data_IF_829877667274
#
_entry.id   IF_829877667274
#
_cell.length_a   1.000
_cell.length_b   1.000
_cell.length_c   1.000
_cell.angle_alpha   90.00
_cell.angle_beta   90.00
_cell.angle_gamma   90.00
#
_symmetry.space_group_name_H-M   'P 1'
#
loop_
_entity.id
_entity.type
_entity.pdbx_description
1 polymer ?
#
# COMPACT_ATOMS: atom_id res chain seq x y z
N UNK A 1 -22.36 2.95 17.14
CA UNK A 1 -23.24 2.21 17.82
C UNK A 1 -24.32 1.94 16.71
N UNK A 2 -24.39 3.31 15.55
CA UNK A 2 -25.40 3.23 14.49
C UNK A 2 -25.41 2.12 13.71
N UNK A 3 -24.19 1.79 13.01
CA UNK A 3 -23.83 0.61 12.07
C UNK A 3 -24.60 -0.38 13.00
N UNK A 4 -24.69 -0.92 14.35
CA UNK A 4 -25.13 -1.93 14.42
C UNK A 4 -26.43 -1.70 14.66
N UNK A 5 -27.15 -1.02 14.92
CA UNK A 5 -28.47 -0.91 14.54
C UNK A 5 -29.21 -0.31 13.27
N UNK A 6 -28.64 0.14 12.12
CA UNK A 6 -29.37 0.52 10.77
C UNK A 6 -28.83 -0.36 9.92
N UNK A 7 -27.60 -1.06 10.19
CA UNK A 7 -26.75 -1.62 9.25
C UNK A 7 -27.45 -2.70 9.24
N UNK A 8 -27.79 -3.46 8.34
CA UNK A 8 -28.16 -4.99 8.13
C UNK A 8 -26.71 -5.77 7.58
N UNK A 9 -26.16 -6.17 8.48
CA UNK A 9 -24.62 -7.08 7.97
C UNK A 9 -25.19 -7.90 6.89
N UNK A 10 -25.04 -7.83 5.46
CA UNK A 10 -25.44 -8.73 4.56
C UNK A 10 -24.59 -10.47 4.14
N UNK A 11 -23.30 -10.53 5.05
CA UNK A 11 -22.53 -11.16 4.94
C UNK A 11 -22.42 -12.01 6.02
N UNK A 12 -21.98 -13.19 6.05
CA UNK A 12 -21.87 -14.14 7.58
C UNK A 12 -20.18 -14.46 7.69
N UNK A 13 -19.32 -13.88 6.79
CA UNK A 13 -17.91 -13.69 6.87
C UNK A 13 -17.55 -12.65 7.90
N UNK A 14 -17.25 -12.70 9.12
CA UNK A 14 -16.27 -11.46 9.63
C UNK A 14 -15.69 -10.66 9.23
N UNK A 15 -14.49 -10.96 8.22
CA UNK A 15 -14.04 -10.15 7.38
C UNK A 15 -14.57 -9.25 6.42
N UNK A 16 -15.22 -9.02 6.25
CA UNK A 16 -16.56 -8.80 5.26
C UNK A 16 -17.25 -7.42 5.91
N UNK A 17 -17.10 -7.03 7.62
CA UNK A 17 -18.02 -6.45 7.95
C UNK A 17 -16.79 -5.39 8.32
N UNK A 18 -15.57 -5.12 8.05
CA UNK A 18 -14.46 -3.96 7.68
C UNK A 18 -15.03 -3.46 6.76
N UNK A 19 -14.84 -4.04 5.84
CA UNK A 19 -15.18 -3.45 4.53
C UNK A 19 -16.85 -2.74 4.05
N UNK A 20 -17.49 -3.32 5.12
CA UNK A 20 -19.21 -2.72 5.04
C UNK A 20 -19.36 -1.70 5.56
N UNK A 21 -18.54 -1.36 6.91
CA UNK A 21 -18.58 -0.71 7.64
C UNK A 21 -17.91 0.76 7.22
N UNK A 22 -16.89 0.39 6.32
CA UNK A 22 -16.01 1.61 5.36
C UNK A 22 -16.80 1.81 4.40
N UNK A 23 -17.32 0.99 3.96
CA UNK A 23 -18.60 1.44 2.79
C UNK A 23 -19.64 2.33 3.17
N UNK A 24 -20.17 2.00 4.87
CA UNK A 24 -21.34 2.88 5.63
C UNK A 24 -20.71 3.93 5.77
N UNK A 25 -19.62 3.93 6.40
CA UNK A 25 -18.85 5.67 6.79
C UNK A 25 -18.68 6.39 5.65
N UNK A 26 -18.49 5.67 4.35
CA UNK A 26 -18.46 6.64 3.26
C UNK A 26 -19.39 7.21 2.32
N UNK A 27 -20.92 6.41 2.54
CA UNK A 27 -21.96 6.78 1.84
C UNK A 27 -23.05 7.04 2.20
N UNK A 28 -23.12 6.51 3.97
CA UNK A 28 -24.53 6.72 4.94
C UNK A 28 -24.58 7.59 6.12
N UNK A 29 -22.87 7.44 6.35
CA UNK A 29 -22.73 8.23 7.98
C UNK A 29 -22.56 9.41 7.43
N UNK A 30 -23.78 9.98 7.68
CA UNK A 30 -22.95 11.81 7.72
C UNK A 30 -23.66 12.63 9.01
N UNK A 31 -22.38 12.49 10.30
CA UNK A 31 -22.10 12.67 11.30
C UNK A 31 -21.34 13.87 11.25
N UNK A 32 -21.62 15.38 11.55
CA UNK A 32 -20.89 16.35 11.97
C UNK A 32 -19.92 15.91 13.16
N UNK A 33 -20.47 15.16 14.14
CA UNK A 33 -19.53 15.14 15.72
C UNK A 33 -18.61 14.23 15.23
N UNK A 34 -18.80 13.36 13.64
CA UNK A 34 -17.44 12.22 13.39
C UNK A 34 -16.12 13.11 13.33
N UNK A 35 -14.66 12.51 14.01
CA UNK A 35 -13.35 12.77 13.31
C UNK A 35 -13.28 12.88 11.98
N UNK A 36 -12.67 13.95 11.67
CA UNK A 36 -12.70 14.32 10.14
C UNK A 36 -11.45 13.01 9.40
N UNK A 37 -11.04 12.74 10.47
CA UNK A 37 -10.00 11.39 9.91
C UNK A 37 -10.58 9.50 9.95
N UNK A 38 -11.82 9.58 10.46
CA UNK A 38 -12.54 8.15 10.50
C UNK A 38 -12.90 7.17 9.89
N UNK A 39 -13.21 7.80 8.26
CA UNK A 39 -13.30 7.10 7.29
C UNK A 39 -11.75 6.87 6.51
N UNK A 40 -10.59 7.15 6.44
CA UNK A 40 -9.79 6.72 6.29
C UNK A 40 -8.45 6.06 7.52
N UNK A 41 -9.15 5.94 9.01
CA UNK A 41 -8.65 5.53 9.99
C UNK A 41 -8.81 4.17 9.46
N UNK A 42 -10.50 4.27 9.66
CA UNK A 42 -11.54 2.83 9.18
C UNK A 42 -11.01 1.76 7.88
N UNK A 43 -10.53 2.54 7.14
CA UNK A 43 -9.86 2.10 5.51
C UNK A 43 -8.49 1.28 5.98
N UNK A 44 -7.97 1.88 6.87
CA UNK A 44 -6.22 1.70 7.05
C UNK A 44 -6.45 0.50 8.16
N UNK A 45 -7.28 0.16 9.31
CA UNK A 45 -7.27 -0.78 9.75
C UNK A 45 -8.22 -1.97 9.18
N UNK A 46 -9.09 -1.68 7.99
CA UNK A 46 -9.50 -3.12 7.44
C UNK A 46 -8.59 -3.44 6.63
N UNK A 47 -7.84 -2.62 6.10
CA UNK A 47 -6.67 -2.75 5.09
C UNK A 47 -5.57 -4.29 5.77
N UNK A 48 -5.29 -3.44 7.05
CA UNK A 48 -4.59 -4.89 8.21
C UNK A 48 -5.22 -5.99 7.83
N UNK A 49 -6.47 -5.74 8.56
CA UNK A 49 -7.28 -6.23 8.68
C UNK A 49 -7.60 -8.15 7.05
N UNK A 50 -7.98 -7.55 6.36
CA UNK A 50 -7.64 -7.99 4.92
C UNK A 50 -6.76 -8.54 4.49
N UNK A 51 -5.38 -8.35 5.32
CA UNK A 51 -4.06 -8.37 4.66
C UNK A 51 -4.06 -9.72 5.49
N UNK A 52 -4.02 -9.68 6.86
CA UNK A 52 -3.99 -10.65 8.07
C UNK A 52 -5.04 -12.17 7.76
N UNK A 53 -5.98 -11.92 6.64
CA UNK A 53 -6.63 -12.96 6.89
C UNK A 53 -6.91 -13.38 5.31
N UNK A 54 -5.89 -12.86 4.46
CA UNK A 54 -5.49 -13.11 2.92
C UNK A 54 -5.07 -14.82 2.88
N UNK A 55 -5.93 -15.93 1.83
CA UNK A 55 -5.17 -16.82 1.95
C UNK A 55 -4.12 -17.39 1.04
N UNK A 56 -3.91 -16.18 0.10
CA UNK A 56 -2.65 -16.20 -0.84
C UNK A 56 -1.31 -16.58 -0.08
N UNK A 57 -0.87 -17.39 -1.13
CA UNK A 57 0.40 -18.12 -0.52
C UNK A 57 1.70 -17.36 -1.13
N UNK A 58 3.13 -16.87 -0.97
CA UNK A 58 3.74 -15.88 -1.72
C UNK A 58 4.85 -16.53 -2.39
N UNK A 59 4.90 -17.92 -2.21
CA UNK A 59 6.06 -19.18 -2.15
C UNK A 59 5.20 -19.59 -4.14
N UNK A 60 4.53 -19.10 -4.13
CA UNK A 60 3.67 -19.81 -5.41
C UNK A 60 4.07 -18.57 -6.70
N UNK A 61 4.63 -17.48 -6.08
CA UNK A 61 4.80 -16.45 -7.18
C UNK A 61 6.63 -16.59 -7.67
N UNK A 62 6.23 -17.06 -8.95
CA UNK A 62 8.10 -17.48 -9.36
C UNK A 62 8.42 -16.67 -9.46
N UNK A 63 10.33 -16.56 -9.16
CA UNK A 63 11.00 -15.90 -9.63
C UNK A 63 12.03 -16.40 -10.13
N UNK A 64 13.06 -15.51 -11.14
CA UNK A 64 13.76 -16.60 -11.92
C UNK A 64 14.94 -15.93 -11.07
N UNK A 65 16.34 -17.20 -10.78
CA UNK A 65 17.57 -16.70 -10.24
C UNK A 65 18.32 -16.51 -11.41
N UNK A 66 19.85 -15.58 -11.86
CA UNK A 66 19.69 -14.83 -9.83
C UNK A 66 19.03 -13.61 -9.87
N UNK A 67 17.89 -13.15 -9.21
CA UNK A 67 17.49 -11.95 -9.49
C UNK A 67 17.91 -10.98 -9.48
N UNK A 68 17.61 -9.98 -11.06
CA UNK A 68 18.08 -9.02 -11.27
C UNK A 68 17.01 -7.49 -11.13
N UNK A 69 17.34 -7.03 -10.16
CA UNK A 69 16.28 -5.68 -10.09
C UNK A 69 15.76 -4.35 -10.90
N UNK A 70 16.69 -4.71 -11.98
CA UNK A 70 16.91 -3.27 -12.67
C UNK A 70 16.82 -3.97 -14.29
N UNK A 71 17.31 -4.71 -14.51
CA UNK A 71 16.89 -5.15 -16.30
C UNK A 71 15.84 -6.56 -16.50
N UNK A 72 14.95 -7.31 -15.25
CA UNK A 72 14.35 -8.18 -14.91
C UNK A 72 12.87 -7.57 -14.54
N UNK A 73 11.91 -8.09 -15.01
CA UNK A 73 10.36 -7.51 -14.12
C UNK A 73 10.44 -7.72 -12.86
N UNK A 74 10.28 -6.68 -11.96
CA UNK A 74 10.22 -6.89 -10.73
C UNK A 74 8.81 -7.21 -10.28
N UNK A 75 8.77 -8.58 -9.23
CA UNK A 75 7.13 -9.28 -9.01
C UNK A 75 6.78 -8.80 -8.13
N UNK A 76 5.85 -7.80 -7.91
CA UNK A 76 5.29 -6.90 -7.01
C UNK A 76 3.96 -7.76 -5.81
N UNK A 77 4.23 -8.16 -4.69
CA UNK A 77 3.30 -9.09 -3.90
C UNK A 77 1.85 -8.37 -4.53
N UNK A 78 1.08 -9.46 -4.37
CA UNK A 78 -0.28 -9.13 -4.66
C UNK A 78 -0.85 -8.56 -3.23
N UNK A 79 0.23 -9.32 -2.11
CA UNK A 79 -0.47 -8.56 -0.17
C UNK A 79 0.34 -7.42 -0.07
N UNK A 80 0.80 -6.43 -1.27
CA UNK A 80 1.88 -5.43 -0.84
C UNK A 80 0.78 -4.14 -1.67
N UNK A 81 0.22 -3.34 -0.92
CA UNK A 81 -1.02 -2.33 -1.43
C UNK A 81 -0.41 -0.66 -0.37
N UNK A 82 -0.14 -0.47 -2.12
CA UNK A 82 0.07 1.04 -1.74
C UNK A 82 -0.96 1.87 -1.65
N UNK A 83 -1.25 2.69 -0.57
CA UNK A 83 -2.24 3.20 -0.16
C UNK A 83 -1.61 5.01 0.17
N UNK A 84 -2.99 6.04 0.13
CA UNK A 84 -2.58 7.32 0.12
C UNK A 84 -3.50 7.96 0.67
N UNK A 85 -3.24 8.61 2.39
CA UNK A 85 -3.81 9.16 3.11
C UNK A 85 -3.79 10.87 2.81
N UNK A 86 -4.77 11.44 3.45
CA UNK A 86 -4.83 13.04 4.09
C UNK A 86 -4.66 13.00 5.00
N UNK A 87 -4.58 12.27 6.12
CA UNK A 87 -4.59 12.19 7.69
C UNK A 87 -3.54 10.89 7.47
N UNK A 88 -2.26 11.39 8.82
CA UNK A 88 -1.29 10.27 9.23
C UNK A 88 -1.78 9.07 10.05
N UNK A 89 -2.65 8.36 9.72
CA UNK A 89 -3.60 7.41 10.28
C UNK A 89 -3.21 6.34 10.97
N UNK A 90 -1.80 5.88 10.69
CA UNK A 90 -0.66 5.39 10.98
C UNK A 90 -0.27 5.75 12.83
N UNK A 91 -0.48 7.13 12.75
CA UNK A 91 -0.01 8.04 14.14
C UNK A 91 -1.09 7.90 14.95
N UNK A 92 -2.23 7.67 14.47
CA UNK A 92 -3.69 8.39 15.13
C UNK A 92 -3.68 7.29 16.99
N UNK A 93 -4.17 8.06 17.71
CA UNK A 93 -4.08 7.35 19.04
C UNK A 93 -5.08 8.32 20.04
N UNK A 94 -4.95 7.72 20.99
CA UNK A 94 -5.58 8.35 22.29
C UNK A 94 -5.09 10.06 22.30
N UNK A 95 -3.54 10.05 22.52
CA UNK A 95 -2.64 11.22 22.41
C UNK A 95 -2.52 12.10 21.14
N UNK A 96 -3.04 11.71 19.56
CA UNK A 96 -2.76 12.39 18.64
C UNK A 96 -4.39 11.79 17.83
N UNK A 97 -5.32 13.02 17.67
CA UNK A 97 -6.12 13.33 17.10
C UNK A 97 -6.33 14.16 16.06
N UNK A 98 -5.87 14.23 15.02
CA UNK A 98 -5.30 15.38 13.88
C UNK A 98 -6.67 16.06 13.43
N UNK A 99 -6.91 17.53 14.12
CA UNK A 99 -8.33 17.95 13.25
C UNK A 99 -8.10 18.34 11.74
N UNK A 100 -6.93 18.51 11.62
CA UNK A 100 -6.86 19.17 9.54
C UNK A 100 -6.16 18.05 9.22
N UNK A 101 -6.20 17.92 8.05
CA UNK A 101 -5.14 17.08 7.11
C UNK A 101 -3.91 17.43 7.13
N UNK A 102 -3.21 16.50 6.92
CA UNK A 102 -1.61 16.75 6.52
C UNK A 102 -1.32 17.74 5.69
N UNK A 103 -0.23 18.76 5.59
CA UNK A 103 0.05 19.32 4.41
C UNK A 103 0.52 18.96 2.95
N UNK A 104 1.09 17.51 3.46
CA UNK A 104 1.42 16.96 1.98
C UNK A 104 0.76 15.38 2.16
N UNK A 105 0.18 14.56 1.22
CA UNK A 105 -0.40 13.30 1.36
C UNK A 105 0.62 12.35 2.08
N UNK A 106 0.09 11.66 2.82
CA UNK A 106 0.86 10.40 3.66
C UNK A 106 0.42 9.13 2.41
N UNK A 107 1.78 9.17 2.82
CA UNK A 107 2.08 7.45 1.75
C UNK A 107 2.48 6.03 2.47
N UNK A 108 1.65 5.38 2.48
CA UNK A 108 1.66 4.01 3.30
C UNK A 108 1.83 2.79 2.09
N UNK A 109 2.38 2.14 2.65
CA UNK A 109 2.91 0.54 1.84
C UNK A 109 2.42 -0.23 2.67
N UNK A 110 1.13 -1.03 3.08
CA UNK A 110 1.06 -2.32 4.12
C UNK A 110 0.87 -2.99 3.31
N UNK A 111 1.95 -4.31 3.93
CA UNK A 111 1.77 -5.69 3.33
C UNK A 111 2.29 -6.96 4.29
N UNK A 112 1.74 -8.04 3.69
CA UNK A 112 2.13 -9.12 4.20
C UNK A 112 3.47 -10.04 3.87
N UNK A 113 3.95 -10.31 4.78
CA UNK A 113 5.26 -11.10 4.37
C UNK A 113 5.29 -12.79 4.27
N UNK A 114 6.60 -13.52 4.08
CA UNK A 114 6.30 -14.70 3.91
C UNK A 114 6.21 -15.44 5.30
N UNK A 115 6.24 -14.83 6.21
CA UNK A 115 6.13 -15.05 7.64
C UNK A 115 4.78 -14.93 8.13
N UNK A 116 3.67 -14.52 7.41
CA UNK A 116 2.39 -14.09 7.32
C UNK A 116 2.17 -13.19 8.25
N UNK A 117 3.21 -12.20 8.79
CA UNK A 117 2.78 -10.71 9.60
C UNK A 117 2.68 -9.63 8.68
N UNK A 118 1.74 -9.00 9.13
CA UNK A 118 1.70 -7.88 8.61
C UNK A 118 1.97 -6.47 8.90
N UNK A 119 2.70 -5.83 7.99
CA UNK A 119 3.50 -4.54 8.22
C UNK A 119 3.14 -3.56 7.69
N UNK A 120 3.61 -2.24 7.88
CA UNK A 120 3.82 -1.35 6.67
C UNK A 120 4.72 -0.42 7.12
N UNK A 121 5.07 0.62 6.18
CA UNK A 121 6.19 1.59 6.10
C UNK A 121 5.38 3.10 5.20
N UNK A 122 5.54 4.11 6.00
CA UNK A 122 5.71 4.94 4.93
C UNK A 122 6.75 5.68 4.67
N UNK A 123 5.84 5.67 3.17
CA UNK A 123 6.85 6.00 1.93
C UNK A 123 7.01 7.09 1.66
N UNK A 124 8.21 8.06 0.60
CA UNK A 124 7.95 8.64 -0.24
C UNK A 124 7.20 8.47 -1.47
N UNK A 125 6.40 10.20 -1.69
CA UNK A 125 6.02 9.93 -3.49
C UNK A 125 6.45 8.94 -4.54
N UNK A 126 8.06 9.20 -4.73
CA UNK A 126 8.59 8.65 -5.31
C UNK A 126 8.44 6.81 -5.12
N UNK A 127 8.47 6.31 -4.22
CA UNK A 127 8.62 4.95 -3.75
C UNK A 127 7.22 4.29 -4.44
N UNK A 128 6.13 5.51 -3.57
CA UNK A 128 4.48 5.05 -3.86
C UNK A 128 4.54 4.88 -5.25
N UNK A 129 5.28 5.70 -5.80
CA UNK A 129 4.85 5.76 -7.54
C UNK A 129 5.30 4.57 -8.24
N UNK A 130 6.49 4.53 -7.83
CA UNK A 130 7.36 3.12 -8.61
C UNK A 130 6.55 1.94 -8.06
N UNK A 131 5.94 1.62 -6.58
CA UNK A 131 5.18 0.53 -6.85
C UNK A 131 4.28 0.32 -7.75
N UNK A 132 3.55 1.68 -8.14
CA UNK A 132 2.21 1.46 -8.74
C UNK A 132 2.61 1.55 -10.33
N UNK A 133 3.72 1.81 -10.60
CA UNK A 133 4.24 1.41 -12.06
C UNK A 133 4.77 0.00 -12.20
N UNK A 134 5.33 -0.86 -10.92
CA UNK A 134 5.49 -2.19 -11.27
C UNK A 134 3.97 -2.49 -11.06
N UNK A 135 2.79 -2.40 -10.25
CA UNK A 135 1.88 -2.96 -10.14
C UNK A 135 0.91 -3.74 -11.25
N UNK A 136 0.91 -1.89 -12.07
CA UNK A 136 0.15 -1.94 -13.09
C UNK A 136 0.75 -2.16 -14.56
N UNK A 137 1.58 -2.45 -14.69
CA UNK A 137 2.82 -2.91 -15.86
C UNK A 137 3.53 -4.16 -15.73
N UNK A 138 2.75 -5.17 -15.89
CA UNK A 138 3.32 -6.57 -15.48
C UNK A 138 4.76 -6.98 -16.73
N UNK A 139 5.00 -5.85 -17.50
CA UNK A 139 6.22 -6.41 -18.18
C UNK A 139 7.73 -5.13 -18.20
N UNK A 140 7.08 -4.18 -16.78
CA UNK A 140 8.04 -3.13 -16.87
C UNK A 140 9.58 -4.09 -16.10
N UNK A 141 10.64 -3.58 -16.72
CA UNK A 141 11.72 -3.87 -16.50
C UNK A 141 11.97 -2.33 -14.91
N UNK A 142 12.29 -2.93 -13.74
CA UNK A 142 12.72 -2.02 -12.61
C UNK A 142 13.17 -0.86 -13.08
N UNK A 143 14.55 -0.88 -14.53
CA UNK A 143 15.29 0.29 -14.97
C UNK A 143 13.91 0.85 -15.84
N UNK A 144 13.18 0.37 -16.56
CA UNK A 144 12.39 1.04 -17.22
C UNK A 144 11.17 1.88 -16.40
N UNK A 145 11.00 1.35 -15.03
CA UNK A 145 9.57 2.20 -14.32
C UNK A 145 11.10 3.22 -13.89
N UNK A 146 11.82 2.96 -13.38
CA UNK A 146 12.88 4.38 -12.19
C UNK A 146 12.97 5.43 -14.09
N UNK A 147 13.48 4.89 -14.90
CA UNK A 147 13.64 5.94 -15.91
C UNK A 147 12.42 6.79 -16.82
N UNK A 148 11.09 6.06 -16.21
CA UNK A 148 9.30 6.87 -16.28
C UNK A 148 9.51 7.65 -15.20
N UNK A 149 9.93 7.28 -13.81
CA UNK A 149 9.98 8.13 -13.05
C UNK A 149 10.82 9.52 -12.87
N UNK A 150 12.12 9.48 -13.90
CA UNK A 150 12.97 10.65 -13.80
C UNK A 150 12.24 11.56 -14.70
N UNK A 151 11.32 11.03 -15.88
CA UNK A 151 11.12 12.13 -16.43
C UNK A 151 9.45 12.53 -16.23
N UNK A 152 8.76 11.67 -14.98
CA UNK A 152 7.84 12.31 -14.54
C UNK A 152 8.55 13.52 -13.77
N UNK A 153 9.50 13.46 -12.75
CA UNK A 153 9.85 14.33 -11.50
C UNK A 153 10.52 15.48 -12.60
N UNK A 154 11.32 15.23 -14.12
CA UNK A 154 12.18 16.09 -14.30
C UNK A 154 13.56 16.77 -13.55
N UNK A 155 13.90 15.41 -13.15
CA UNK A 155 15.00 15.84 -12.17
C UNK A 155 16.10 16.13 -12.28
N UNK A 156 16.97 17.49 -12.24
CA UNK A 156 18.10 17.24 -13.03
C UNK A 156 19.10 16.51 -12.51
N UNK A 157 19.25 15.66 -11.72
CA UNK A 157 20.34 15.00 -11.79
C UNK A 157 19.15 12.83 -11.95
N UNK A 158 19.24 12.48 -13.10
CA UNK A 158 18.11 11.57 -13.57
C UNK A 158 19.62 9.93 -12.53
N UNK A 159 20.31 10.13 -12.75
CA UNK A 159 21.50 9.36 -12.19
C UNK A 159 20.81 8.77 -10.13
N UNK A 160 20.76 9.94 -9.72
CA UNK A 160 20.30 10.15 -8.13
C UNK A 160 19.07 9.33 -7.55
N UNK A 161 17.93 9.39 -9.16
CA UNK A 161 16.71 8.84 -9.00
C UNK A 161 17.05 7.60 -9.41
N UNK A 162 17.64 7.21 -9.83
CA UNK A 162 18.51 5.47 -10.58
C UNK A 162 18.88 4.84 -9.34
N UNK A 163 19.92 5.39 -8.84
CA UNK A 163 20.84 5.04 -7.84
C UNK A 163 19.68 4.65 -6.30
N UNK A 164 18.82 5.93 -5.85
CA UNK A 164 17.94 5.66 -4.94
C UNK A 164 16.59 4.61 -4.57
N UNK A 165 16.44 4.70 -6.21
CA UNK A 165 15.98 3.81 -7.00
C UNK A 165 15.52 2.33 -6.93
N UNK A 166 16.67 2.18 -7.04
CA UNK A 166 17.55 0.67 -7.25
C UNK A 166 17.76 0.25 -5.63
N UNK A 167 18.18 0.93 -4.79
CA UNK A 167 18.01 0.87 -3.46
C UNK A 167 17.05 0.53 -2.40
N UNK A 168 15.66 1.52 -2.99
CA UNK A 168 14.42 0.87 -2.74
C UNK A 168 13.91 -0.43 -3.02
N UNK A 169 14.21 -0.33 -4.59
CA UNK A 169 13.91 -1.70 -4.80
C UNK A 169 14.59 -3.07 -3.79
N UNK A 170 15.89 -3.04 -3.50
CA UNK A 170 16.69 -3.44 -2.67
C UNK A 170 15.88 -3.96 -1.20
N UNK A 171 15.35 -2.92 -0.37
CA UNK A 171 14.16 -2.52 0.39
C UNK A 171 13.32 -2.95 0.30
N UNK A 172 12.66 -3.45 -0.76
CA UNK A 172 11.24 -4.17 -1.25
C UNK A 172 11.39 -5.38 -0.95
N UNK A 173 12.65 -6.05 -1.94
CA UNK A 173 12.65 -7.25 -1.86
C UNK A 173 12.96 -8.06 -0.62
N UNK A 174 13.90 -7.36 0.52
CA UNK A 174 13.72 -7.68 1.91
C UNK A 174 12.96 -7.96 2.85
N UNK A 175 11.80 -6.96 1.95
CA UNK A 175 10.22 -7.44 3.03
C UNK A 175 9.05 -7.76 2.16
N UNK A 176 9.72 -8.72 1.45
CA UNK A 176 8.43 -9.71 0.36
C UNK A 176 7.38 -8.78 -0.07
N UNK A 177 7.81 -7.48 -0.18
CA UNK A 177 7.17 -6.66 -1.08
C UNK A 177 7.50 -6.79 -2.76
N UNK A 178 8.43 -6.78 -3.50
CA UNK A 178 9.18 -7.39 -4.29
C UNK A 178 9.27 -9.16 -3.99
N UNK A 179 8.79 -10.03 -4.85
CA UNK A 179 9.19 -11.38 -4.36
C UNK A 179 10.52 -11.62 -5.57
N UNK A 180 10.79 -11.16 -6.03
CA UNK A 180 11.58 -11.79 -7.10
C UNK A 180 11.59 -11.07 -8.27
N UNK A 181 11.90 -11.79 -9.52
CA UNK A 181 12.24 -11.29 -10.71
C UNK A 181 11.58 -12.32 -11.64
N UNK A 182 10.76 -12.10 -13.40
CA UNK A 182 10.74 -12.67 -14.32
C UNK A 182 11.76 -11.92 -15.18
N UNK A 183 11.71 -12.73 -15.89
CA UNK A 183 12.46 -12.44 -17.85
C UNK A 183 11.48 -11.62 -18.78
N UNK A 184 12.55 -10.61 -18.77
CA UNK A 184 11.53 -9.07 -20.02
C UNK A 184 10.69 -9.57 -20.89
#
# INVERSE_FOLDING_TARGET
RQFMVQHQCHTPYFPKFGQEFVDFLEHERDDADDPPFLLELAHHEWVETALALDETTLESFASVEPVDLLNHVPVVSPLAWPLQYRFPVHQIGPDFQPQEPSTQPIYLLIYRNRDDDVGFMETNPVTFRLVQILQTNNGCTGRAALDQIVVEMNHPQPEVVINGGYDTLVQLLQRDIILGTRAP
#
